data_IF_109506349991
#
_entry.id   IF_109506349991
#
_cell.length_a   1.000
_cell.length_b   1.000
_cell.length_c   1.000
_cell.angle_alpha   90.00
_cell.angle_beta   90.00
_cell.angle_gamma   90.00
#
_symmetry.space_group_name_H-M   'P 1'
#
loop_
_entity.id
_entity.type
_entity.pdbx_description
1 polymer ?
#
# COMPACT_ATOMS: atom_id res chain seq x y z
N UNK A 1 25.78 7.65 -29.02
CA UNK A 1 26.21 6.50 -28.33
C UNK A 1 25.28 5.96 -27.81
N UNK A 2 24.25 4.69 -28.14
CA UNK A 2 23.15 4.38 -26.97
C UNK A 2 24.29 3.30 -26.37
N UNK A 3 24.53 3.45 -24.85
CA UNK A 3 24.44 2.46 -24.13
C UNK A 3 23.44 1.16 -24.10
N UNK A 4 24.10 0.32 -24.73
CA UNK A 4 22.79 -1.09 -24.69
C UNK A 4 22.26 -1.59 -23.18
N UNK A 5 21.36 -1.49 -22.61
CA UNK A 5 21.26 -1.42 -21.23
C UNK A 5 21.04 -2.86 -21.31
N UNK A 6 21.63 -3.71 -21.02
CA UNK A 6 22.06 -4.94 -20.34
C UNK A 6 20.26 -5.23 -19.60
N UNK A 7 19.57 -6.10 -20.12
CA UNK A 7 18.46 -6.69 -19.26
C UNK A 7 18.49 -7.53 -18.30
N UNK A 8 19.38 -8.03 -18.40
CA UNK A 8 20.54 -8.94 -16.89
C UNK A 8 20.33 -7.67 -15.86
N UNK A 9 21.47 -6.90 -16.18
CA UNK A 9 22.21 -5.91 -14.98
C UNK A 9 20.51 -4.91 -14.72
N UNK A 10 19.23 -4.86 -15.56
CA UNK A 10 18.46 -4.22 -14.67
C UNK A 10 17.55 -4.99 -13.83
N UNK A 11 17.53 -6.58 -13.97
CA UNK A 11 16.64 -7.47 -13.09
C UNK A 11 17.59 -7.34 -11.98
N UNK A 12 18.93 -7.31 -11.55
CA UNK A 12 20.12 -7.14 -10.65
C UNK A 12 19.65 -6.59 -10.10
N UNK A 13 19.62 -4.97 -10.44
CA UNK A 13 19.40 -3.41 -9.89
C UNK A 13 18.24 -3.14 -8.54
N UNK A 14 16.98 -4.40 -9.86
CA UNK A 14 15.95 -3.84 -9.22
C UNK A 14 15.48 -4.70 -7.65
N UNK A 15 16.61 -6.21 -7.96
CA UNK A 15 16.36 -7.29 -7.15
C UNK A 15 17.08 -6.11 -5.62
N UNK A 16 18.11 -5.53 -5.81
CA UNK A 16 18.57 -5.24 -5.01
C UNK A 16 18.38 -3.81 -4.08
N UNK A 17 17.45 -3.32 -5.38
CA UNK A 17 16.16 -1.93 -4.35
C UNK A 17 15.60 -2.92 -3.48
N UNK A 18 14.49 -3.89 -3.80
CA UNK A 18 13.46 -4.37 -2.84
C UNK A 18 14.04 -5.06 -2.03
N UNK A 19 15.11 -5.94 -1.96
CA UNK A 19 15.76 -5.97 -0.99
C UNK A 19 16.10 -4.83 -0.12
N UNK A 20 16.90 -3.95 -0.25
CA UNK A 20 16.77 -2.64 0.64
C UNK A 20 16.16 -1.71 1.14
N UNK A 21 14.53 -2.25 0.69
CA UNK A 21 13.81 -1.50 1.03
C UNK A 21 12.94 -2.31 1.76
N UNK A 22 13.10 -3.62 2.48
CA UNK A 22 12.43 -4.61 3.03
C UNK A 22 11.63 -3.90 4.69
N UNK A 23 12.52 -2.75 4.74
CA UNK A 23 11.59 -1.48 6.20
C UNK A 23 10.36 -0.89 5.60
N UNK A 24 10.30 -0.62 4.29
CA UNK A 24 9.07 0.45 3.83
C UNK A 24 8.18 -0.68 3.81
N UNK A 25 8.10 -1.88 3.99
CA UNK A 25 7.06 -2.60 3.93
C UNK A 25 6.55 -3.58 5.05
N UNK A 26 7.72 -3.59 5.86
CA UNK A 26 7.40 -3.23 7.36
C UNK A 26 6.60 -2.06 7.95
N UNK A 27 7.32 -1.30 7.45
CA UNK A 27 6.44 0.08 8.04
C UNK A 27 4.95 0.17 7.76
N UNK A 28 4.90 0.10 6.90
CA UNK A 28 3.26 -0.38 6.21
C UNK A 28 2.41 -1.55 6.66
N UNK A 29 3.06 -2.37 6.86
CA UNK A 29 2.32 -3.16 8.26
C UNK A 29 2.25 -3.31 9.18
N UNK A 30 3.15 -2.34 9.56
CA UNK A 30 2.61 -1.89 11.50
C UNK A 30 1.77 -0.56 11.07
N UNK A 31 1.70 0.02 10.23
CA UNK A 31 0.63 1.20 10.16
C UNK A 31 -0.47 0.56 9.88
N UNK A 32 -0.81 -0.57 8.93
CA UNK A 32 -2.24 -1.13 8.76
C UNK A 32 -2.27 -1.67 9.74
N UNK A 33 -1.86 -2.44 10.75
CA UNK A 33 -2.02 -3.12 12.04
C UNK A 33 -2.75 -2.33 12.64
N UNK A 34 -1.80 -1.00 12.80
CA UNK A 34 -1.94 0.12 13.93
C UNK A 34 -3.14 0.72 13.78
N UNK A 35 -3.81 0.92 12.59
CA UNK A 35 -4.90 0.95 11.97
C UNK A 35 -6.08 -0.09 12.74
N UNK A 36 -5.92 -1.16 12.67
CA UNK A 36 -6.58 -1.90 12.75
C UNK A 36 -7.06 -2.31 14.29
N UNK A 37 -6.29 -1.69 14.96
CA UNK A 37 -6.88 -1.71 16.86
C UNK A 37 -7.18 -0.76 16.85
N UNK A 38 -7.28 0.49 16.26
CA UNK A 38 -8.11 1.74 16.45
C UNK A 38 -9.11 1.31 15.76
N UNK A 39 -9.11 0.95 14.79
CA UNK A 39 -10.47 0.47 14.22
C UNK A 39 -11.36 -0.36 15.48
N UNK A 40 -11.02 -1.38 16.09
CA UNK A 40 -11.60 -2.62 16.35
C UNK A 40 -11.67 -1.59 18.17
N UNK A 41 -11.00 -0.98 18.52
CA UNK A 41 -11.07 0.00 20.45
C UNK A 41 -12.58 0.69 19.55
N UNK A 42 -12.52 1.75 18.29
CA UNK A 42 -13.41 2.42 17.70
C UNK A 42 -14.64 1.98 17.38
N UNK A 43 -14.86 0.94 17.65
CA UNK A 43 -15.92 0.09 16.61
C UNK A 43 -16.74 0.74 16.88
N UNK A 44 -17.83 1.19 18.16
CA UNK A 44 -18.64 1.70 18.77
C UNK A 44 -18.81 3.09 18.39
N UNK A 45 -17.44 3.86 17.78
CA UNK A 45 -17.66 5.19 17.89
C UNK A 45 -17.86 5.48 16.38
N UNK A 46 -18.81 4.82 15.55
CA UNK A 46 -18.80 4.90 14.18
C UNK A 46 -18.15 5.31 13.01
N UNK A 47 -18.71 6.16 12.09
CA UNK A 47 -17.77 6.39 10.90
C UNK A 47 -17.03 7.91 11.13
N UNK A 48 -17.85 9.18 12.39
CA UNK A 48 -17.13 10.10 12.81
C UNK A 48 -15.34 9.56 13.02
N UNK A 49 -15.24 8.25 13.85
CA UNK A 49 -14.30 8.30 13.72
C UNK A 49 -13.24 7.51 12.60
N UNK A 50 -14.03 6.88 12.24
CA UNK A 50 -13.44 6.09 11.19
C UNK A 50 -12.50 6.98 9.94
N UNK A 51 -13.27 8.35 9.57
CA UNK A 51 -12.59 9.35 8.66
C UNK A 51 -10.91 9.67 9.46
N UNK A 52 -11.37 10.63 10.61
CA UNK A 52 -9.45 10.81 10.60
C UNK A 52 -8.61 9.87 10.93
N UNK A 53 -9.14 8.80 11.61
CA UNK A 53 -8.23 7.84 11.30
C UNK A 53 -7.54 6.82 9.77
N UNK A 54 -8.14 7.09 8.91
CA UNK A 54 -8.31 6.66 7.58
C UNK A 54 -7.38 7.88 7.12
N UNK A 55 -7.47 9.00 7.58
CA UNK A 55 -6.79 10.20 6.99
C UNK A 55 -5.63 9.94 7.55
N UNK A 56 -5.07 10.18 8.81
CA UNK A 56 -3.57 9.95 9.35
C UNK A 56 -2.89 8.80 8.75
N UNK A 57 -3.65 7.65 8.68
CA UNK A 57 -3.04 6.36 8.01
C UNK A 57 -2.59 6.34 6.58
N UNK A 58 -3.18 7.24 5.76
CA UNK A 58 -3.11 7.61 4.53
C UNK A 58 -1.79 8.65 3.86
N UNK A 59 -1.81 9.78 5.38
CA UNK A 59 -0.28 10.11 4.86
C UNK A 59 0.61 9.64 5.57
N UNK A 60 0.23 8.51 6.83
CA UNK A 60 1.90 7.94 7.25
C UNK A 60 1.69 7.18 6.25
N UNK A 61 1.28 6.24 5.67
CA UNK A 61 1.96 5.01 4.55
C UNK A 61 2.46 6.27 3.06
N UNK A 62 1.62 7.43 2.56
CA UNK A 62 2.18 8.15 1.93
C UNK A 62 4.00 8.64 2.28
N UNK A 63 3.80 9.36 3.52
CA UNK A 63 5.19 9.11 4.11
C UNK A 63 6.14 8.50 3.67
N UNK A 64 5.65 7.17 4.05
CA UNK A 64 6.61 6.17 4.35
C UNK A 64 6.87 5.83 2.92
N UNK A 65 5.98 5.65 1.94
CA UNK A 65 6.11 5.77 0.64
C UNK A 65 7.45 6.68 -0.36
N UNK A 66 7.11 8.10 0.09
CA UNK A 66 7.71 9.43 -0.16
C UNK A 66 9.14 9.41 0.31
N UNK A 67 9.42 9.02 1.36
CA UNK A 67 10.99 8.75 1.99
C UNK A 67 11.29 7.71 1.39
N UNK A 68 11.08 6.72 1.16
CA UNK A 68 11.51 5.16 0.63
C UNK A 68 11.50 5.80 -1.06
N UNK A 69 11.31 6.35 -1.64
CA UNK A 69 11.40 7.01 -3.09
C UNK A 69 12.31 7.99 -3.28
N UNK A 70 12.90 8.87 -2.24
CA UNK A 70 13.80 9.81 -2.15
C UNK A 70 15.34 9.13 -1.75
N UNK A 71 15.18 8.19 -0.88
CA UNK A 71 16.40 8.00 -0.06
C UNK A 71 16.91 6.72 -0.66
N UNK A 72 15.83 5.90 -1.33
CA UNK A 72 16.48 4.47 -1.45
C UNK A 72 16.09 4.27 -3.52
N UNK A 73 15.25 5.08 -4.06
CA UNK A 73 15.66 4.72 -5.13
C UNK A 73 16.87 5.15 -6.03
N UNK A 74 17.04 3.89 -6.84
CA UNK A 74 18.36 3.72 -8.21
C UNK A 74 17.70 5.20 -9.05
N UNK A 75 19.31 5.52 -9.25
CA UNK A 75 19.00 6.85 -10.46
C UNK A 75 18.76 6.39 -11.74
N UNK A 76 18.22 4.97 -11.87
CA UNK A 76 17.64 4.68 -13.30
C UNK A 76 16.29 4.84 -13.13
N UNK A 77 15.55 5.47 -12.77
CA UNK A 77 13.79 6.24 -13.14
C UNK A 77 12.95 5.56 -12.67
N UNK A 78 13.19 4.32 -11.89
CA UNK A 78 11.29 3.68 -11.51
C UNK A 78 11.03 3.60 -10.08
N UNK A 79 11.41 4.90 -9.48
CA UNK A 79 10.76 5.31 -8.27
C UNK A 79 9.78 5.77 -8.29
N UNK A 80 9.30 5.97 -9.73
CA UNK A 80 7.94 6.76 -9.91
C UNK A 80 6.67 6.01 -9.31
N UNK A 81 6.93 4.86 -9.57
CA UNK A 81 5.72 3.72 -9.01
C UNK A 81 5.50 4.04 -7.38
N UNK A 82 6.50 4.15 -6.64
CA UNK A 82 6.21 4.57 -5.06
C UNK A 82 6.04 6.03 -5.02
N UNK A 83 6.49 7.00 -5.88
CA UNK A 83 5.80 8.05 -6.13
C UNK A 83 4.10 8.94 -6.30
N UNK A 84 4.05 7.86 -7.30
CA UNK A 84 2.30 7.91 -7.75
C UNK A 84 2.20 6.86 -6.73
N UNK A 85 2.30 5.89 -5.83
CA UNK A 85 1.23 5.48 -4.82
C UNK A 85 1.29 6.77 -3.60
N UNK A 86 2.30 7.36 -3.35
CA UNK A 86 2.46 8.29 -2.29
C UNK A 86 1.78 9.18 -2.69
N UNK A 87 1.53 10.23 -3.82
CA UNK A 87 0.82 10.93 -4.20
C UNK A 87 -0.70 10.98 -4.06
N UNK A 88 -1.20 9.72 -4.82
CA UNK A 88 -2.39 9.13 -4.26
C UNK A 88 -2.51 8.74 -2.88
N UNK A 89 -2.00 8.71 -2.19
CA UNK A 89 -1.95 8.90 -0.41
C UNK A 89 -2.05 9.48 0.13
N UNK A 90 -1.33 11.16 -0.32
CA UNK A 90 -1.62 12.26 0.02
C UNK A 90 -2.78 12.83 -0.37
N UNK A 91 -3.30 12.55 -1.49
CA UNK A 91 -4.79 12.84 -2.31
C UNK A 91 -5.54 12.54 -1.81
N UNK A 92 -5.75 11.53 -1.10
CA UNK A 92 -6.83 10.84 -0.54
C UNK A 92 -6.94 10.91 1.15
N UNK A 93 -5.63 10.92 1.65
CA UNK A 93 -5.46 11.56 2.93
C UNK A 93 -6.10 13.31 2.94
N UNK A 94 -5.72 13.75 2.00
CA UNK A 94 -6.42 15.45 2.14
C UNK A 94 -7.75 15.47 1.96
N UNK A 95 -8.39 14.66 0.87
CA UNK A 95 -9.82 15.16 0.55
C UNK A 95 -10.22 14.37 1.75
N UNK A 96 -9.89 13.31 2.60
CA UNK A 96 -10.91 12.63 3.80
C UNK A 96 -10.81 14.21 4.86
N UNK A 97 -9.36 14.55 5.23
CA UNK A 97 -9.27 15.72 5.95
C UNK A 97 -9.99 16.93 5.84
N UNK A 98 -10.05 17.57 4.38
CA UNK A 98 -10.57 18.49 4.58
C UNK A 98 -11.99 18.37 4.72
N UNK A 99 -12.92 16.90 4.86
CA UNK A 99 -14.28 17.38 4.88
C UNK A 99 -14.46 15.75 5.78
N UNK A 100 -14.32 16.38 7.26
CA UNK A 100 -14.13 14.57 8.30
C UNK A 100 -15.51 14.52 8.18
N UNK A 101 -16.64 15.47 7.52
CA UNK A 101 -17.86 14.89 7.85
C UNK A 101 -18.19 14.15 6.42
N UNK A 102 -17.53 13.68 5.81
CA UNK A 102 -17.85 13.07 4.44
C UNK A 102 -19.08 11.85 4.40
N UNK A 103 -20.57 11.82 3.71
CA UNK A 103 -20.90 10.55 3.68
C UNK A 103 -20.41 9.50 3.52
N UNK A 104 -20.59 8.65 3.97
CA UNK A 104 -20.09 7.03 3.93
C UNK A 104 -19.88 6.48 2.77
N UNK A 105 -20.95 6.80 1.55
CA UNK A 105 -20.77 7.19 0.20
C UNK A 105 -19.31 7.21 -0.54
N UNK A 106 -19.19 8.51 -0.08
CA UNK A 106 -17.88 9.33 -0.62
C UNK A 106 -16.66 8.85 -0.18
N UNK A 107 -16.75 8.63 1.51
CA UNK A 107 -15.91 7.72 2.15
C UNK A 107 -15.04 6.52 1.49
N UNK A 108 -16.21 5.82 1.01
CA UNK A 108 -15.81 4.40 0.39
C UNK A 108 -15.11 4.47 -0.83
N UNK A 109 -15.81 5.74 -1.89
CA UNK A 109 -14.89 6.26 -3.47
C UNK A 109 -13.62 6.35 -2.96
N UNK A 110 -13.01 7.06 -1.86
CA UNK A 110 -11.88 7.77 -1.43
C UNK A 110 -11.02 6.19 -1.36
N UNK A 111 -11.45 5.80 -0.23
CA UNK A 111 -10.84 4.45 0.03
C UNK A 111 -10.76 3.31 -1.03
N UNK A 112 -11.52 2.93 -1.67
CA UNK A 112 -11.85 2.58 -2.96
C UNK A 112 -10.89 2.57 -4.08
N UNK A 113 -10.92 3.84 -4.32
CA UNK A 113 -9.44 4.11 -5.62
C UNK A 113 -8.38 4.47 -4.80
N UNK A 114 -8.15 4.76 -3.45
CA UNK A 114 -7.29 4.88 -2.83
C UNK A 114 -6.03 3.04 -3.10
N UNK A 115 -7.05 1.91 -2.61
CA UNK A 115 -6.66 1.04 -2.56
C UNK A 115 -6.40 0.38 -4.00
N UNK A 116 -7.67 0.62 -4.42
CA UNK A 116 -7.35 0.06 -6.01
C UNK A 116 -5.79 0.38 -6.63
N UNK A 117 -6.01 1.62 -6.95
CA UNK A 117 -4.98 1.96 -7.52
C UNK A 117 -3.14 1.72 -6.45
N UNK A 118 -3.47 1.63 -4.94
CA UNK A 118 -2.19 0.98 -4.51
C UNK A 118 -1.76 -0.85 -4.92
N UNK A 119 -3.37 -1.33 -5.05
CA UNK A 119 -2.99 -2.50 -5.14
C UNK A 119 -2.57 -2.75 -7.44
N UNK A 120 -2.85 -2.36 -7.90
CA UNK A 120 -2.66 -2.43 -9.20
C UNK A 120 -0.93 -2.30 -9.61
N UNK A 121 -0.71 -0.71 -8.69
CA UNK A 121 0.70 -0.59 -8.58
C UNK A 121 1.71 -1.77 -7.97
N UNK A 122 0.80 -2.38 -7.11
CA UNK A 122 1.77 -3.34 -6.32
C UNK A 122 1.96 -4.55 -7.72
N UNK A 123 0.80 -4.50 -8.15
CA UNK A 123 1.00 -5.84 -8.99
C UNK A 123 1.47 -5.79 -10.34
N UNK A 124 1.67 -4.41 -10.71
CA UNK A 124 2.81 -4.20 -11.67
C UNK A 124 4.31 -3.85 -11.39
N UNK A 125 4.68 -3.53 -9.89
CA UNK A 125 5.77 -3.82 -9.42
C UNK A 125 5.98 -5.21 -9.43
N UNK A 126 5.26 -6.36 -8.76
CA UNK A 126 5.19 -7.34 -8.78
C UNK A 126 5.87 -8.25 -9.86
N UNK A 127 5.08 -7.87 -11.14
CA UNK A 127 5.51 -8.25 -12.83
C UNK A 127 6.73 -8.27 -12.90
N UNK A 128 7.42 -7.32 -12.22
CA UNK A 128 9.23 -7.62 -12.58
C UNK A 128 9.93 -8.01 -11.54
N UNK A 129 9.76 -9.04 -10.68
CA UNK A 129 10.31 -9.75 -9.90
C UNK A 129 10.29 -11.22 -10.35
N UNK A 130 10.45 -11.25 -11.50
CA UNK A 130 10.03 -12.65 -12.02
C UNK A 130 11.21 -13.68 -10.97
N UNK A 131 10.52 -14.76 -10.79
CA UNK A 131 11.22 -15.70 -9.85
C UNK A 131 11.71 -15.79 -8.24
N UNK A 132 11.21 -14.30 -7.92
CA UNK A 132 11.82 -14.34 -7.07
C UNK A 132 10.84 -14.38 -5.24
N UNK A 133 11.97 -14.97 -4.09
CA UNK A 133 10.97 -15.05 -3.11
C UNK A 133 9.87 -14.01 -2.52
N UNK A 134 9.78 -12.37 -3.26
CA UNK A 134 8.57 -11.68 -2.64
C UNK A 134 7.78 -12.05 -3.38
N UNK A 135 7.92 -12.31 -4.67
CA UNK A 135 6.79 -12.01 -5.91
C UNK A 135 5.45 -12.42 -5.93
N UNK A 136 5.64 -13.47 -5.08
CA UNK A 136 4.06 -14.21 -4.74
C UNK A 136 3.22 -13.41 -3.69
N UNK A 137 4.44 -13.13 -2.80
CA UNK A 137 3.20 -12.20 -1.97
C UNK A 137 2.78 -11.16 -2.03
N UNK A 138 3.66 -10.33 -2.70
CA UNK A 138 3.31 -8.76 -4.02
C UNK A 138 1.89 -9.27 -4.73
N UNK A 139 2.68 -10.20 -5.31
CA UNK A 139 0.75 -10.46 -6.10
C UNK A 139 0.15 -11.00 -5.16
N UNK A 140 -0.17 -11.25 -4.18
CA UNK A 140 -1.02 -11.83 -3.17
C UNK A 140 -1.70 -10.43 -2.54
N UNK A 141 -0.56 -9.44 -2.19
CA UNK A 141 -0.98 -8.21 -1.54
C UNK A 141 -2.17 -7.70 -2.60
N UNK A 142 -1.26 -7.48 -3.89
CA UNK A 142 -2.13 -7.12 -4.77
C UNK A 142 -3.60 -7.12 -5.08
N UNK A 143 -3.49 -8.33 -5.44
CA UNK A 143 -4.59 -9.53 -5.50
C UNK A 143 -5.94 -8.62 -4.28
N UNK A 144 -5.33 -9.04 -2.99
CA UNK A 144 -6.19 -9.04 -1.85
C UNK A 144 -6.78 -7.58 -2.15
N UNK A 145 -5.94 -6.26 -2.51
CA UNK A 145 -6.27 -4.75 -2.58
C UNK A 145 -7.11 -4.97 -3.82
N UNK A 146 -7.18 -5.46 -4.89
CA UNK A 146 -8.40 -4.92 -6.36
C UNK A 146 -9.17 -5.81 -5.93
N UNK A 147 -9.65 -6.76 -5.34
CA UNK A 147 -10.93 -7.91 -5.19
C UNK A 147 -11.30 -6.54 -3.76
N UNK A 148 -11.07 -6.44 -3.16
CA UNK A 148 -11.31 -5.62 -1.68
C UNK A 148 -11.98 -4.51 -2.59
N UNK A 149 -11.36 -3.80 -3.73
CA UNK A 149 -12.08 -2.35 -3.80
C UNK A 149 -13.25 -2.94 -4.85
N UNK A 150 -13.24 -4.31 -5.65
CA UNK A 150 -14.11 -4.55 -6.31
C UNK A 150 -15.38 -5.14 -5.51
N UNK A 151 -15.45 -5.42 -4.21
CA UNK A 151 -16.47 -6.22 -3.10
C UNK A 151 -16.37 -4.74 -2.50
N UNK A 152 -15.79 -3.17 -2.18
CA UNK A 152 -16.61 -2.11 -1.48
C UNK A 152 -17.26 -1.42 -2.70
N UNK A 153 -17.61 -1.82 -3.78
CA UNK A 153 -18.06 -0.90 -4.55
C UNK A 153 -19.44 -1.85 -4.84
N UNK A 154 -19.47 -3.47 -5.08
CA UNK A 154 -20.41 -3.70 -5.08
C UNK A 154 -21.52 -3.66 -4.01
N UNK A 155 -20.77 -3.29 -2.67
CA UNK A 155 -22.12 -3.15 -1.81
C UNK A 155 -21.60 -2.15 -0.48
N UNK A 156 -21.80 -1.28 -0.98
CA UNK A 156 -21.48 0.15 -0.16
C UNK A 156 -21.58 0.60 1.29
N UNK A 157 -22.87 -0.12 0.81
CA UNK A 157 -23.56 0.06 2.25
C UNK A 157 -23.51 -1.15 3.43
N UNK A 158 -22.26 -1.66 3.35
CA UNK A 158 -22.41 -3.24 4.23
C UNK A 158 -20.81 -3.22 5.25
N UNK A 159 -21.21 -2.15 6.05
CA UNK A 159 -20.60 -2.41 7.66
C UNK A 159 -18.84 -1.68 6.66
N UNK A 160 -18.65 -0.21 6.37
CA UNK A 160 -16.96 -0.40 6.14
C UNK A 160 -16.37 -0.58 6.83
N UNK A 161 -16.64 0.15 7.99
CA UNK A 161 -15.19 -0.34 9.02
C UNK A 161 -14.69 -1.71 9.51
N UNK A 162 -15.70 -2.79 9.10
CA UNK A 162 -15.32 -4.51 9.99
C UNK A 162 -14.89 -4.45 8.47
N UNK A 163 -15.39 -4.69 7.23
CA UNK A 163 -14.89 -4.43 5.99
C UNK A 163 -13.20 -3.94 5.91
N UNK A 164 -12.91 -2.90 6.23
CA UNK A 164 -11.37 -2.22 6.14
C UNK A 164 -10.71 -2.94 7.03
N UNK A 165 -11.27 -3.36 8.38
CA UNK A 165 -10.63 -4.03 9.63
C UNK A 165 -10.05 -5.25 8.69
N UNK A 166 -10.65 -6.38 8.40
CA UNK A 166 -10.30 -7.04 7.85
C UNK A 166 -9.32 -6.99 6.95
N UNK A 167 -9.71 -6.07 5.60
CA UNK A 167 -8.67 -6.29 4.36
C UNK A 167 -7.12 -5.69 5.23
N UNK A 168 -7.23 -4.79 6.11
CA UNK A 168 -6.28 -3.82 6.75
C UNK A 168 -5.02 -4.76 7.35
N UNK A 169 -6.15 -5.53 8.21
CA UNK A 169 -5.30 -7.26 8.41
C UNK A 169 -4.71 -7.88 7.76
N UNK A 170 -5.47 -9.09 7.11
CA UNK A 170 -4.60 -9.46 5.90
C UNK A 170 -3.36 -8.46 5.12
N UNK A 171 -3.74 -7.29 4.82
CA UNK A 171 -2.51 -7.05 3.76
C UNK A 171 -1.29 -6.61 4.46
N UNK A 172 -1.70 -5.86 5.99
CA UNK A 172 -0.43 -6.54 7.31
C UNK A 172 0.20 -7.22 7.21
N UNK A 173 -0.16 -8.00 7.31
CA UNK A 173 0.11 -9.62 7.76
C UNK A 173 0.96 -10.08 6.21
N UNK A 174 0.52 -9.73 5.18
CA UNK A 174 1.01 -9.98 3.77
C UNK A 174 2.41 -9.11 3.55
N UNK A 175 2.10 -7.77 4.37
CA UNK A 175 3.31 -6.72 4.32
C UNK A 175 4.70 -7.48 5.06
N UNK A 176 4.35 -7.56 6.06
CA UNK A 176 5.12 -8.30 7.17
C UNK A 176 5.56 -9.71 6.57
N UNK A 177 5.06 -10.37 5.48
CA UNK A 177 5.43 -11.85 5.21
C UNK A 177 6.68 -11.61 4.35
N UNK A 178 6.23 -10.07 3.62
CA UNK A 178 6.86 -9.77 2.56
C UNK A 178 8.59 -9.11 2.88
N UNK A 179 8.48 -8.59 3.69
CA UNK A 179 9.37 -7.77 4.71
C UNK A 179 10.02 -8.86 5.17
N UNK A 180 9.40 -10.01 6.19
CA UNK A 180 10.23 -11.10 6.40
C UNK A 180 11.42 -11.85 5.24
N UNK A 181 10.17 -12.05 3.70
CA UNK A 181 11.03 -12.63 2.88
C UNK A 181 12.13 -11.96 2.52
N UNK A 182 11.83 -10.44 2.60
CA UNK A 182 12.79 -10.13 1.44
C UNK A 182 14.27 -9.91 2.64
N UNK A 183 13.96 -9.79 3.62
CA UNK A 183 15.07 -9.88 5.07
C UNK A 183 15.92 -10.95 4.67
N UNK A 184 15.29 -12.34 4.73
CA UNK A 184 15.99 -13.61 4.91
C UNK A 184 16.68 -13.75 3.08
N UNK A 185 16.36 -13.23 2.13
CA UNK A 185 17.15 -13.68 0.82
C UNK A 185 18.47 -12.83 1.05
N UNK A 186 18.49 -11.77 2.10
CA UNK A 186 20.13 -10.85 2.07
C UNK A 186 21.24 -11.83 3.09
N UNK A 187 20.23 -13.40 3.77
CA UNK A 187 21.25 -13.59 4.05
C UNK A 187 22.08 -14.78 3.57
#
# INVERSE_FOLDING_TARGET
MGVAIDPGNVVVALRRQFETNWQMFAVRGVLALALVVVLVIRFYSGIRMLTPSFALYAFADAAALMIAAIWRAPPNGRAWLLVTDALVGFAAGAAVFARPLLPEFSLVIVIGVRVGIGGVLLLMSATRLDGHAGQRVMVAAGMVSVLFTAALFAAPHAGLSWRLAIYLLVFGCLNFALAWQLRSSRR
#
